data_IF_096283628013
#
_entry.id   IF_096283628013
#
_cell.length_a   1.000
_cell.length_b   1.000
_cell.length_c   1.000
_cell.angle_alpha   90.00
_cell.angle_beta   90.00
_cell.angle_gamma   90.00
#
_symmetry.space_group_name_H-M   'P 1'
#
loop_
_entity.id
_entity.type
_entity.pdbx_description
1 polymer ?
#
# COMPACT_ATOMS: atom_id res chain seq x y z
N UNK A 1 0.93 -13.12 -33.06
CA UNK A 1 -0.32 -13.46 -32.39
C UNK A 1 -0.56 -13.97 -31.35
N UNK A 2 -1.57 -13.51 -31.12
CA UNK A 2 -2.52 -13.63 -29.03
C UNK A 2 -3.82 -13.62 -28.91
N UNK A 3 -3.40 -14.80 -28.19
CA UNK A 3 -4.95 -14.71 -27.40
C UNK A 3 -4.79 -14.55 -25.89
N UNK A 4 -5.58 -13.66 -24.96
CA UNK A 4 -5.63 -14.04 -23.95
C UNK A 4 -6.84 -14.49 -23.13
N UNK A 5 -7.20 -15.24 -22.33
CA UNK A 5 -8.02 -15.87 -21.66
C UNK A 5 -8.29 -15.69 -19.95
N UNK A 6 -9.18 -15.18 -19.73
CA UNK A 6 -9.22 -14.67 -17.92
C UNK A 6 -11.17 -15.18 -17.45
N UNK A 7 -10.97 -15.98 -16.42
CA UNK A 7 -12.16 -15.56 -15.63
C UNK A 7 -12.01 -15.35 -14.00
N UNK A 8 -13.16 -14.33 -13.97
CA UNK A 8 -12.99 -13.69 -12.24
C UNK A 8 -14.48 -14.31 -11.78
N UNK A 9 -14.38 -14.55 -10.84
CA UNK A 9 -15.62 -14.68 -10.09
C UNK A 9 -15.57 -13.70 -8.40
N UNK A 10 -16.83 -13.28 -8.53
CA UNK A 10 -17.04 -12.13 -7.41
C UNK A 10 -18.22 -12.82 -6.21
N UNK A 11 -17.46 -12.88 -5.10
CA UNK A 11 -19.03 -12.50 -4.22
C UNK A 11 -19.16 -11.25 -3.91
N UNK A 12 -20.83 -11.27 -3.58
CA UNK A 12 -20.78 -9.85 -2.80
C UNK A 12 -21.82 -10.21 -1.80
N UNK A 13 -21.77 -9.54 -0.77
CA UNK A 13 -22.51 -9.49 0.43
C UNK A 13 -23.68 -8.71 -0.23
N UNK A 14 -25.08 -9.67 0.13
CA UNK A 14 -26.46 -9.69 -0.53
C UNK A 14 -26.93 -8.20 0.14
N UNK A 15 -26.50 -8.26 2.26
CA UNK A 15 -27.46 -7.53 2.71
C UNK A 15 -26.50 -5.88 2.67
N UNK A 16 -25.34 -5.83 2.04
CA UNK A 16 -24.17 -4.54 2.10
C UNK A 16 -23.91 -4.38 0.55
N UNK A 17 -23.60 -5.20 -0.20
CA UNK A 17 -24.11 -5.51 -1.72
C UNK A 17 -22.10 -4.95 -1.92
N UNK A 18 -21.45 -4.85 -0.48
CA UNK A 18 -19.67 -5.04 -0.32
C UNK A 18 -19.51 -6.36 -0.86
N UNK A 19 -17.88 -6.42 -1.86
CA UNK A 19 -17.17 -7.82 -2.35
C UNK A 19 -16.65 -8.79 -1.38
N UNK A 20 -17.44 -9.58 -0.78
CA UNK A 20 -16.76 -10.41 0.23
C UNK A 20 -15.28 -11.66 -0.12
N UNK A 21 -15.73 -11.76 -1.36
CA UNK A 21 -14.52 -12.02 -1.99
C UNK A 21 -14.39 -12.32 -3.80
N UNK A 22 -13.09 -12.25 -4.09
CA UNK A 22 -12.41 -12.45 -5.87
C UNK A 22 -11.91 -13.29 -5.99
N UNK A 23 -11.85 -13.80 -7.04
CA UNK A 23 -10.84 -14.95 -7.49
C UNK A 23 -10.87 -14.66 -9.38
N UNK A 24 -9.71 -15.08 -9.53
CA UNK A 24 -8.94 -14.53 -10.64
C UNK A 24 -7.89 -15.29 -11.47
N UNK A 25 -8.25 -16.17 -12.98
CA UNK A 25 -7.39 -16.57 -13.52
C UNK A 25 -7.21 -16.25 -14.94
N UNK A 26 -6.07 -15.90 -15.33
CA UNK A 26 -5.49 -15.71 -16.39
C UNK A 26 -4.12 -16.54 -17.38
N UNK A 27 -4.62 -16.55 -18.54
CA UNK A 27 -3.98 -17.09 -19.11
C UNK A 27 -3.65 -16.70 -20.44
N UNK A 28 -2.39 -16.33 -21.02
CA UNK A 28 -1.94 -16.05 -22.43
C UNK A 28 -1.48 -16.96 -23.34
N UNK A 29 -2.16 -17.35 -24.60
CA UNK A 29 -2.01 -17.72 -25.81
C UNK A 29 -1.16 -17.68 -26.70
N UNK A 30 -0.14 -18.26 -27.59
CA UNK A 30 0.36 -17.61 -28.39
C UNK A 30 0.11 -18.13 -29.63
N UNK A 31 -0.27 -17.82 -30.48
CA UNK A 31 -0.51 -18.83 -31.73
C UNK A 31 0.57 -18.99 -32.71
N UNK A 32 1.51 -17.73 -32.95
CA UNK A 32 2.63 -17.85 -33.74
C UNK A 32 3.78 -16.97 -33.00
N UNK A 33 5.00 -17.57 -33.14
CA UNK A 33 6.25 -17.28 -32.72
C UNK A 33 6.43 -15.70 -32.96
N UNK A 34 7.48 -15.32 -32.58
CA UNK A 34 7.19 -13.45 -32.14
C UNK A 34 8.76 -13.69 -33.26
N UNK A 35 8.50 -13.23 -34.49
CA UNK A 35 9.15 -12.80 -35.51
C UNK A 35 10.25 -11.22 -35.07
N UNK A 36 10.01 -10.70 -34.96
CA UNK A 36 10.89 -9.56 -34.44
C UNK A 36 11.35 -9.62 -32.59
N UNK A 37 12.63 -9.46 -33.11
CA UNK A 37 14.10 -9.79 -31.62
C UNK A 37 14.14 -8.85 -31.85
N UNK A 38 15.33 -8.22 -30.72
CA UNK A 38 16.46 -7.88 -30.60
C UNK A 38 17.60 -8.24 -31.30
N UNK A 39 18.52 -8.04 -31.78
CA UNK A 39 19.70 -8.41 -31.87
C UNK A 39 20.44 -9.32 -31.01
N UNK A 40 20.49 -10.59 -31.45
CA UNK A 40 21.34 -11.47 -30.01
C UNK A 40 20.18 -11.99 -29.22
N UNK A 41 18.57 -11.72 -29.40
CA UNK A 41 17.85 -12.32 -28.62
C UNK A 41 17.31 -13.40 -29.31
N UNK A 42 16.98 -14.84 -28.71
CA UNK A 42 16.24 -15.76 -29.32
C UNK A 42 14.91 -15.34 -29.52
N UNK A 43 13.74 -15.54 -30.34
CA UNK A 43 12.74 -15.46 -30.92
C UNK A 43 11.63 -16.34 -30.03
N UNK A 44 10.78 -15.65 -29.16
CA UNK A 44 9.51 -16.38 -28.00
C UNK A 44 8.79 -17.04 -28.71
N UNK A 45 9.24 -18.26 -28.98
CA UNK A 45 8.24 -19.57 -29.46
C UNK A 45 7.37 -19.97 -28.59
N UNK A 46 7.65 -19.52 -27.14
CA UNK A 46 6.41 -20.46 -26.29
C UNK A 46 4.92 -19.68 -26.83
N UNK A 47 4.35 -20.88 -27.11
CA UNK A 47 2.68 -20.59 -26.99
C UNK A 47 1.89 -21.02 -25.63
N UNK A 48 2.70 -21.67 -24.58
CA UNK A 48 1.61 -20.87 -23.23
C UNK A 48 2.42 -20.46 -22.48
N UNK A 49 1.45 -19.10 -21.94
CA UNK A 49 2.40 -18.29 -21.28
C UNK A 49 2.30 -18.70 -19.74
N UNK A 50 2.71 -18.08 -18.96
CA UNK A 50 2.53 -18.04 -17.07
C UNK A 50 1.35 -18.08 -17.08
N UNK A 51 0.65 -18.97 -16.25
CA UNK A 51 -1.11 -18.51 -15.77
C UNK A 51 -0.75 -17.30 -14.04
N UNK A 52 -1.79 -16.91 -14.37
CA UNK A 52 -1.50 -15.59 -13.51
C UNK A 52 -3.20 -15.89 -12.33
N UNK A 53 -3.18 -16.06 -11.39
CA UNK A 53 -3.84 -16.46 -10.76
C UNK A 53 -3.62 -15.18 -9.44
N UNK A 54 -5.77 -14.81 -9.05
CA UNK A 54 -5.20 -13.89 -8.15
C UNK A 54 -6.72 -13.80 -6.84
N UNK A 55 -6.53 -13.69 -6.03
CA UNK A 55 -7.53 -13.60 -4.68
C UNK A 55 -7.70 -13.03 -3.70
N UNK A 56 -8.36 -12.62 -3.83
CA UNK A 56 -8.78 -11.53 -2.15
C UNK A 56 -10.01 -12.24 -1.87
N UNK A 57 -10.03 -12.08 0.08
CA UNK A 57 -11.20 -11.87 0.39
C UNK A 57 -11.03 -10.78 1.83
N UNK A 58 -12.58 -10.57 1.74
CA UNK A 58 -12.77 -9.80 2.92
C UNK A 58 -13.38 -10.14 3.87
N UNK A 59 -12.87 -11.22 4.82
CA UNK A 59 -13.02 -11.96 5.89
C UNK A 59 -14.32 -11.04 6.68
N UNK A 60 -14.31 -10.22 7.47
CA UNK A 60 -14.54 -8.90 7.75
C UNK A 60 -14.70 -7.51 7.55
N UNK A 61 -15.47 -6.75 7.27
CA UNK A 61 -15.23 -5.03 7.06
C UNK A 61 -13.96 -4.35 7.66
N UNK A 62 -13.23 -5.64 8.77
CA UNK A 62 -12.03 -4.66 9.10
C UNK A 62 -10.83 -5.30 9.04
N UNK A 63 -10.84 -6.99 7.87
CA UNK A 63 -9.97 -7.73 7.44
C UNK A 63 -10.11 -7.69 6.41
N UNK A 64 -8.80 -7.58 5.30
CA UNK A 64 -8.24 -8.18 3.99
C UNK A 64 -7.55 -8.78 3.80
N UNK A 65 -8.05 -9.46 3.09
CA UNK A 65 -6.16 -10.53 2.47
C UNK A 65 -5.83 -10.50 1.13
N UNK A 66 -5.35 -10.19 0.39
CA UNK A 66 -5.18 -10.71 -1.06
C UNK A 66 -4.03 -11.74 -1.26
N UNK A 67 -4.12 -12.44 -2.67
CA UNK A 67 -2.90 -13.10 -2.73
C UNK A 67 -2.84 -12.83 -4.25
N UNK A 68 -1.78 -12.69 -4.93
CA UNK A 68 -1.20 -12.91 -6.77
C UNK A 68 -0.17 -13.96 -6.82
N UNK A 69 -0.41 -14.70 -7.57
CA UNK A 69 0.53 -15.59 -7.96
C UNK A 69 0.66 -16.29 -9.65
N UNK A 70 1.95 -15.37 -10.02
CA UNK A 70 2.48 -15.81 -11.04
C UNK A 70 3.06 -17.50 -11.53
N UNK A 71 2.57 -18.28 -12.07
CA UNK A 71 2.94 -19.70 -12.40
C UNK A 71 3.33 -19.77 -13.32
N UNK A 72 4.92 -20.39 -14.03
CA UNK A 72 5.40 -20.54 -15.30
C UNK A 72 4.97 -22.36 -14.97
N UNK A 73 3.95 -22.52 -16.06
CA UNK A 73 3.39 -24.04 -16.23
C UNK A 73 4.89 -25.14 -16.57
N UNK A 74 5.60 -24.21 -17.28
CA UNK A 74 6.80 -25.32 -18.16
C UNK A 74 7.60 -25.56 -16.95
N UNK A 75 8.10 -24.39 -16.20
CA UNK A 75 9.54 -24.70 -15.01
C UNK A 75 8.41 -25.57 -13.95
N UNK A 76 7.29 -25.60 -14.04
CA UNK A 76 6.45 -25.47 -12.75
C UNK A 76 6.74 -25.11 -11.68
N UNK A 77 7.16 -23.91 -11.68
CA UNK A 77 7.55 -22.48 -10.43
C UNK A 77 6.77 -21.36 -10.35
N UNK A 78 6.42 -21.07 -9.34
CA UNK A 78 6.12 -19.64 -9.11
C UNK A 78 7.71 -18.59 -9.09
N UNK A 79 7.04 -17.75 -10.06
CA UNK A 79 8.18 -16.68 -10.64
C UNK A 79 7.66 -15.54 -9.64
N UNK A 80 6.07 -14.86 -9.72
CA UNK A 80 6.15 -13.99 -8.33
C UNK A 80 4.77 -14.22 -8.05
N UNK A 81 5.04 -14.09 -6.25
CA UNK A 81 3.79 -14.09 -5.45
C UNK A 81 3.60 -12.74 -4.77
N UNK A 82 2.56 -12.02 -4.27
CA UNK A 82 2.56 -11.31 -3.03
C UNK A 82 1.04 -11.90 -2.83
N UNK A 83 1.39 -11.88 -1.19
CA UNK A 83 0.45 -12.23 -0.38
C UNK A 83 0.51 -11.03 0.54
N UNK A 84 -0.84 -10.10 0.22
CA UNK A 84 -1.57 -8.80 1.03
C UNK A 84 -2.55 -9.22 2.78
N UNK A 85 -1.98 -8.86 3.73
CA UNK A 85 -2.90 -8.46 4.61
C UNK A 85 -2.95 -7.16 5.11
N UNK A 86 -4.69 -6.85 5.87
CA UNK A 86 -4.79 -5.23 6.28
C UNK A 86 -5.89 -5.75 7.39
N UNK A 87 -5.77 -5.41 8.34
CA UNK A 87 -6.46 -5.03 9.85
C UNK A 87 -6.81 -3.27 9.74
N UNK A 88 -8.07 -3.23 9.57
CA UNK A 88 -8.70 -1.55 9.86
C UNK A 88 -9.86 -1.76 10.30
N UNK A 89 -9.68 -1.58 12.18
CA UNK A 89 -11.01 -1.64 12.66
C UNK A 89 -11.95 -0.37 12.67
N UNK A 90 -10.96 0.58 12.39
CA UNK A 90 -11.62 2.09 12.29
C UNK A 90 -10.61 3.37 11.61
N UNK A 91 -11.41 4.56 11.79
CA UNK A 91 -10.36 5.40 11.04
C UNK A 91 -9.12 5.13 12.04
N UNK A 92 -7.95 6.23 11.32
CA UNK A 92 -6.75 6.19 12.48
C UNK A 92 -6.00 4.84 12.84
N UNK A 93 -6.75 3.54 12.21
CA UNK A 93 -6.15 2.59 12.52
C UNK A 93 -6.08 1.44 11.94
N UNK A 94 -4.90 1.04 11.26
CA UNK A 94 -4.56 0.57 10.43
C UNK A 94 -3.18 0.34 10.39
N UNK A 95 -3.20 -1.49 10.17
CA UNK A 95 -1.77 -2.40 10.13
C UNK A 95 -2.13 -3.45 8.80
N UNK A 96 -0.67 -2.85 8.28
CA UNK A 96 -1.04 -4.24 6.71
C UNK A 96 0.28 -5.08 6.69
N UNK A 97 0.55 -6.03 5.97
CA UNK A 97 1.79 -6.39 6.16
C UNK A 97 1.36 -6.91 5.29
N UNK A 98 2.55 -7.04 3.80
CA UNK A 98 2.46 -7.56 2.63
C UNK A 98 3.94 -8.13 2.26
N UNK A 99 3.65 -10.02 1.55
CA UNK A 99 5.01 -10.16 1.29
C UNK A 99 4.97 -10.65 -0.06
N UNK A 100 6.39 -9.73 -1.02
CA UNK A 100 6.63 -9.86 -2.04
C UNK A 100 7.58 -11.14 -2.50
N UNK A 101 7.41 -12.10 -3.72
CA UNK A 101 8.26 -12.75 -4.01
C UNK A 101 8.40 -12.20 -5.45
N UNK A 102 9.69 -11.81 -5.95
CA UNK A 102 9.90 -11.88 -7.79
C UNK A 102 11.24 -13.21 -7.18
N UNK A 103 11.09 -14.32 -8.29
CA UNK A 103 12.25 -15.02 -7.85
C UNK A 103 13.46 -14.88 -8.64
N UNK A 104 14.48 -15.23 -7.80
CA UNK A 104 15.81 -14.85 -8.74
C UNK A 104 15.94 -13.33 -8.35
N UNK A 105 14.95 -12.09 -8.05
CA UNK A 105 15.61 -11.13 -7.77
C UNK A 105 15.12 -10.37 -6.61
N UNK A 106 14.35 -10.36 -5.56
CA UNK A 106 13.58 -10.34 -4.53
C UNK A 106 13.05 -10.77 -3.90
N UNK A 107 13.03 -10.60 -2.42
CA UNK A 107 12.19 -11.28 -1.69
C UNK A 107 11.91 -10.24 -0.69
N UNK A 108 11.36 -9.40 -0.09
CA UNK A 108 10.90 -8.90 0.36
C UNK A 108 9.58 -9.00 1.54
N UNK A 109 9.65 -7.98 2.89
CA UNK A 109 8.65 -8.28 3.30
C UNK A 109 8.17 -6.48 3.73
N UNK A 110 6.92 -5.89 3.82
CA UNK A 110 6.49 -5.04 3.42
C UNK A 110 5.69 -4.64 4.79
N UNK A 111 5.39 -3.78 6.04
CA UNK A 111 4.44 -3.55 7.53
C UNK A 111 4.34 -2.48 7.63
N UNK A 112 3.32 -1.81 7.36
CA UNK A 112 2.84 -0.61 7.16
C UNK A 112 1.74 -0.53 8.26
N UNK A 113 1.46 0.70 9.28
CA UNK A 113 0.86 1.25 10.27
C UNK A 113 0.57 2.45 10.47
N UNK A 114 -0.51 2.77 11.01
CA UNK A 114 -1.12 3.99 11.58
C UNK A 114 -1.95 3.36 13.05
N UNK A 115 -1.86 4.22 13.99
CA UNK A 115 -2.35 3.50 15.37
C UNK A 115 -2.30 4.60 16.00
N UNK A 116 -3.33 5.28 16.86
CA UNK A 116 -3.31 6.41 17.94
C UNK A 116 -3.04 5.14 19.35
N UNK A 117 -1.86 5.35 19.90
CA UNK A 117 -1.11 5.40 20.73
C UNK A 117 -1.66 5.57 21.89
N UNK A 118 -2.48 6.39 22.12
CA UNK A 118 -3.75 6.30 22.64
C UNK A 118 -4.69 5.12 23.48
N UNK A 119 -4.93 4.22 22.29
CA UNK A 119 -5.53 3.41 22.39
C UNK A 119 -4.57 2.67 23.49
N UNK A 120 -3.40 2.40 23.60
CA UNK A 120 -2.61 1.25 24.51
C UNK A 120 -3.02 1.68 25.75
N UNK A 121 -3.04 3.10 26.71
CA UNK A 121 -3.15 3.26 27.28
C UNK A 121 -5.19 3.15 27.97
N UNK A 122 -5.95 2.44 27.12
CA UNK A 122 -7.24 2.78 27.11
C UNK A 122 -7.88 4.04 26.70
N UNK A 123 -7.61 5.42 26.35
CA UNK A 123 -7.86 6.55 25.77
C UNK A 123 -8.58 5.97 24.25
N UNK A 124 -9.55 5.73 24.07
CA UNK A 124 -9.84 5.60 22.72
C UNK A 124 -10.14 6.80 21.42
N UNK A 125 -10.94 7.73 22.08
CA UNK A 125 -10.41 9.36 21.95
C UNK A 125 -12.44 9.27 21.05
N UNK A 126 -12.47 10.11 20.40
CA UNK A 126 -13.74 10.58 20.04
C UNK A 126 -13.83 9.53 18.24
N UNK A 127 -15.12 9.26 17.73
CA UNK A 127 -14.85 9.16 16.73
C UNK A 127 -16.07 10.05 15.50
N UNK A 128 -14.67 11.20 14.99
CA UNK A 128 -15.36 12.44 14.51
C UNK A 128 -15.14 12.07 12.76
N UNK A 129 -15.36 10.56 12.87
CA UNK A 129 -14.94 10.30 11.34
C UNK A 129 -13.63 10.57 10.21
N UNK A 130 -13.55 10.71 9.09
CA UNK A 130 -11.96 10.63 8.67
C UNK A 130 -11.60 12.15 8.40
N UNK A 131 -10.84 12.34 8.63
CA UNK A 131 -10.09 14.02 8.02
C UNK A 131 -10.32 15.13 9.30
N UNK A 132 -10.77 14.59 10.83
CA UNK A 132 -11.20 14.93 11.49
C UNK A 132 -10.61 14.87 13.14
N UNK A 133 -9.69 13.43 12.80
CA UNK A 133 -8.65 13.44 13.78
C UNK A 133 -10.17 12.06 15.23
N UNK A 134 -9.20 12.17 16.14
CA UNK A 134 -9.87 11.59 17.22
C UNK A 134 -10.59 12.38 18.33
N UNK A 135 -10.47 13.73 18.16
CA UNK A 135 -9.66 14.66 19.30
C UNK A 135 -8.43 15.32 19.71
N UNK A 136 -8.61 16.17 20.04
CA UNK A 136 -7.32 16.78 20.77
C UNK A 136 -6.77 16.18 21.67
N UNK A 137 -5.31 16.36 22.04
CA UNK A 137 -4.39 15.78 23.22
C UNK A 137 -4.12 14.60 23.00
N UNK A 138 -3.66 14.25 21.60
CA UNK A 138 -3.66 12.77 21.12
C UNK A 138 -2.57 12.22 20.29
N UNK A 139 -1.63 11.40 20.53
CA UNK A 139 -0.64 10.94 19.78
C UNK A 139 -1.12 9.64 18.69
N UNK A 140 -0.25 9.40 17.40
CA UNK A 140 -0.47 8.49 16.21
C UNK A 140 0.71 8.27 16.23
N UNK A 141 1.03 6.89 16.29
CA UNK A 141 2.39 6.40 15.96
C UNK A 141 1.92 5.87 14.05
N UNK A 142 2.64 6.38 13.08
CA UNK A 142 3.34 5.90 11.79
C UNK A 142 3.88 5.56 11.62
N UNK A 143 4.23 4.36 10.47
CA UNK A 143 4.95 3.78 9.96
C UNK A 143 5.27 2.54 9.06
N UNK A 144 6.15 2.61 8.27
CA UNK A 144 6.56 1.69 7.13
C UNK A 144 8.22 0.65 7.23
N UNK A 145 8.03 -0.29 7.34
CA UNK A 145 9.50 -1.18 7.16
C UNK A 145 9.13 -2.15 5.67
N UNK A 146 10.20 -1.62 5.11
CA UNK A 146 10.29 -2.38 3.95
C UNK A 146 11.60 -3.52 4.22
N UNK A 147 11.34 -4.78 3.97
CA UNK A 147 13.39 -5.63 4.71
C UNK A 147 13.25 -6.61 3.22
N UNK A 148 13.98 -6.11 2.80
CA UNK A 148 14.64 -7.69 1.79
C UNK A 148 14.88 -8.76 2.32
N UNK A 149 14.66 -9.91 2.39
CA UNK A 149 14.52 -11.02 3.39
C UNK A 149 15.52 -11.57 2.60
N UNK A 150 16.32 -11.43 1.48
CA UNK A 150 16.72 -12.07 0.34
C UNK A 150 18.45 -11.63 0.59
N UNK A 151 18.48 -10.10 0.49
CA UNK A 151 19.74 -9.16 1.04
C UNK A 151 20.13 -9.04 2.86
N UNK A 152 19.02 -9.86 3.29
CA UNK A 152 19.15 -9.28 4.81
C UNK A 152 18.68 -8.14 5.53
N UNK A 153 18.63 -6.94 4.63
CA UNK A 153 18.66 -5.77 5.09
C UNK A 153 17.39 -4.70 4.94
N UNK A 154 17.22 -4.66 5.71
CA UNK A 154 15.87 -3.29 5.56
C UNK A 154 16.30 -2.36 4.63
N UNK A 155 15.22 -1.68 3.16
CA UNK A 155 14.90 -1.44 2.01
C UNK A 155 14.86 0.00 2.09
N UNK A 156 13.59 0.17 3.10
CA UNK A 156 12.84 1.19 3.39
C UNK A 156 12.52 1.47 4.64
N UNK A 157 12.49 2.47 5.69
CA UNK A 157 11.93 2.18 6.94
C UNK A 157 11.65 3.98 6.70
N UNK A 158 10.07 3.86 7.34
CA UNK A 158 9.87 5.37 7.42
C UNK A 158 9.17 5.65 9.05
N UNK A 159 9.22 6.13 10.20
CA UNK A 159 8.71 5.94 11.56
C UNK A 159 8.57 7.60 12.25
N UNK A 160 7.35 7.53 12.43
CA UNK A 160 6.72 8.48 12.29
C UNK A 160 5.50 8.71 13.71
N UNK A 161 6.01 10.05 14.60
CA UNK A 161 5.00 10.66 15.43
C UNK A 161 4.33 11.90 15.38
N UNK A 162 3.17 11.42 15.18
CA UNK A 162 2.21 12.35 15.21
C UNK A 162 1.27 12.70 16.46
N UNK A 163 1.14 14.61 16.73
CA UNK A 163 0.22 14.74 18.13
C UNK A 163 -0.68 15.96 17.47
N UNK A 164 -1.86 15.64 17.37
CA UNK A 164 -3.06 16.20 17.77
C UNK A 164 -3.19 16.89 18.22
N UNK A 165 -2.89 18.83 18.42
CA UNK A 165 -3.81 19.26 19.62
C UNK A 165 -5.09 20.22 19.59
N UNK A 166 -5.81 19.73 18.70
CA UNK A 166 -6.99 20.42 18.02
C UNK A 166 -6.42 21.27 17.49
N UNK A 167 -6.04 22.38 17.77
CA UNK A 167 -5.69 24.19 16.86
C UNK A 167 -4.29 23.31 15.77
N UNK A 168 -3.48 22.72 16.29
CA UNK A 168 -2.51 22.54 15.50
C UNK A 168 -2.15 20.64 15.75
N UNK A 169 -1.15 20.48 14.74
CA UNK A 169 -0.15 19.22 14.39
C UNK A 169 0.85 19.16 14.40
N UNK A 170 1.26 18.87 15.24
CA UNK A 170 2.89 18.38 15.09
C UNK A 170 3.58 17.22 14.37
N UNK A 171 4.42 16.83 13.70
CA UNK A 171 4.61 15.56 12.97
C UNK A 171 6.24 15.18 13.12
N UNK A 172 7.14 14.19 13.33
CA UNK A 172 8.34 14.17 13.45
C UNK A 172 8.29 13.10 12.80
N UNK A 173 9.15 13.02 11.94
CA UNK A 173 9.06 11.40 10.51
C UNK A 173 10.96 11.36 10.74
N UNK A 174 11.10 9.91 11.28
CA UNK A 174 12.39 9.55 10.42
C UNK A 174 12.34 8.71 9.13
N UNK A 175 12.91 8.59 7.92
CA UNK A 175 12.83 8.19 7.09
C UNK A 175 14.11 7.95 6.87
N UNK A 176 14.37 6.47 6.38
CA UNK A 176 15.59 5.93 5.98
C UNK A 176 15.54 5.20 4.80
N UNK A 177 16.02 5.53 3.87
CA UNK A 177 16.01 4.88 2.16
C UNK A 177 17.33 3.92 1.85
N UNK A 178 17.88 2.99 1.84
CA UNK A 178 18.45 2.38 1.19
C UNK A 178 18.69 2.37 -0.72
N UNK A 179 19.26 3.15 -0.98
CA UNK A 179 19.55 3.48 -2.41
C UNK A 179 20.95 2.53 -2.61
N UNK A 180 20.95 1.44 -2.95
CA UNK A 180 22.08 0.84 -3.77
C UNK A 180 22.47 0.30 -2.52
N UNK A 181 23.47 -0.82 -3.05
CA UNK A 181 24.35 -1.98 -1.91
C UNK A 181 25.28 -1.20 -0.59
N UNK A 182 25.36 -0.10 -0.65
CA UNK A 182 26.05 0.33 0.43
C UNK A 182 25.85 1.53 0.96
N UNK A 183 25.05 2.76 0.62
CA UNK A 183 24.80 3.91 1.07
C UNK A 183 22.99 3.95 1.08
N UNK A 184 22.92 4.39 2.57
CA UNK A 184 21.79 4.80 3.38
C UNK A 184 21.32 6.06 3.58
N UNK A 185 21.19 6.80 3.18
CA UNK A 185 20.12 8.26 3.40
C UNK A 185 19.18 7.69 4.84
N UNK A 186 19.53 8.63 5.24
CA UNK A 186 18.31 9.26 6.47
C UNK A 186 18.09 10.64 6.57
N UNK A 187 16.95 10.59 6.77
CA UNK A 187 16.29 12.06 7.10
C UNK A 187 15.78 12.01 8.18
N UNK A 188 15.58 13.21 8.85
CA UNK A 188 14.90 13.90 9.72
C UNK A 188 13.81 14.51 8.85
N UNK A 189 12.46 14.72 9.31
CA UNK A 189 11.44 15.64 8.93
C UNK A 189 10.71 16.14 10.03
N UNK A 190 10.81 17.72 9.90
CA UNK A 190 9.58 17.90 10.99
C UNK A 190 8.59 18.97 10.72
N UNK A 191 7.60 18.65 10.85
CA UNK A 191 6.05 19.53 10.56
C UNK A 191 5.55 20.19 11.69
N UNK A 192 5.15 21.22 11.23
CA UNK A 192 3.73 22.18 11.97
C UNK A 192 2.72 22.80 11.21
N UNK A 193 1.69 21.96 11.46
CA UNK A 193 0.42 22.56 10.61
C UNK A 193 -0.72 22.97 11.71
N UNK A 194 -1.31 24.67 11.39
CA UNK A 194 -2.12 24.86 12.28
C UNK A 194 -3.24 24.70 11.39
N UNK A 195 -4.42 24.10 12.46
CA UNK A 195 -5.30 24.13 11.58
C UNK A 195 -6.39 25.40 11.13
N UNK A 196 -6.93 25.53 9.86
CA UNK A 196 -7.52 26.72 9.37
C UNK A 196 -6.36 27.37 8.49
N UNK A 197 -4.90 27.35 8.30
CA UNK A 197 -3.69 27.97 7.74
C UNK A 197 -3.22 27.41 7.34
N UNK A 198 -2.29 27.70 6.75
CA UNK A 198 -1.59 27.07 5.53
C UNK A 198 0.05 26.12 6.54
N UNK A 199 0.07 25.35 5.70
CA UNK A 199 1.24 23.92 6.10
C UNK A 199 2.90 24.77 6.50
N UNK A 200 3.74 24.77 7.46
CA UNK A 200 4.56 25.25 7.32
C UNK A 200 6.07 23.91 7.57
N UNK A 201 7.11 24.20 6.72
CA UNK A 201 7.66 23.12 6.91
C UNK A 201 8.17 21.98 6.08
N UNK A 202 9.14 20.82 5.86
CA UNK A 202 9.10 19.62 5.17
C UNK A 202 7.98 19.23 5.05
N UNK A 203 7.29 18.58 4.00
CA UNK A 203 5.91 17.34 3.75
C UNK A 203 6.37 16.36 3.92
N UNK A 204 6.46 16.01 5.19
CA UNK A 204 6.05 14.24 5.30
C UNK A 204 4.75 13.41 5.51
N UNK A 205 3.69 14.81 5.21
CA UNK A 205 2.82 14.07 4.67
C UNK A 205 2.71 12.84 3.27
N UNK A 206 3.19 13.61 2.43
CA UNK A 206 3.07 13.06 1.44
C UNK A 206 4.10 11.64 1.25
N UNK A 207 4.92 11.66 2.32
CA UNK A 207 5.87 10.08 2.06
C UNK A 207 4.84 9.48 3.30
N UNK A 208 4.30 9.72 3.75
CA UNK A 208 3.39 8.74 4.74
C UNK A 208 2.12 8.58 3.63
N UNK A 209 1.23 8.83 2.76
CA UNK A 209 0.11 9.20 1.92
C UNK A 209 0.78 7.80 1.07
N UNK A 210 1.83 8.62 0.50
CA UNK A 210 1.91 7.47 -0.77
C UNK A 210 2.73 6.21 -0.29
N UNK A 211 3.48 5.75 0.73
CA UNK A 211 4.04 4.60 1.33
C UNK A 211 3.32 3.68 2.37
N UNK A 212 1.83 4.58 2.94
CA UNK A 212 1.16 3.52 4.02
C UNK A 212 -0.03 3.48 3.67
N UNK A 213 0.04 1.99 3.20
CA UNK A 213 -1.49 1.50 2.46
C UNK A 213 -2.63 2.03 3.58
N UNK A 214 -4.02 2.69 3.01
CA UNK A 214 -4.95 3.13 3.97
C UNK A 214 -4.88 4.52 4.97
N UNK A 215 -3.34 5.51 4.85
CA UNK A 215 -3.12 6.32 5.48
C UNK A 215 -4.25 7.15 5.41
N UNK A 216 -4.80 7.54 7.12
CA UNK A 216 -5.75 8.96 6.80
C UNK A 216 -5.34 10.03 7.51
N UNK A 217 -5.44 10.87 6.41
CA UNK A 217 -4.65 12.52 7.27
C UNK A 217 -5.90 13.25 8.51
N UNK A 218 -5.38 13.21 9.79
CA UNK A 218 -5.35 13.61 10.51
C UNK A 218 -6.65 14.84 10.67
N UNK A 219 -6.30 15.73 9.30
CA UNK A 219 -6.79 17.05 9.23
C UNK A 219 -6.74 16.91 7.33
N UNK A 220 -7.82 16.85 6.96
CA UNK A 220 -8.10 16.58 5.39
C UNK A 220 -9.28 17.85 5.28
N UNK A 221 -8.02 18.97 4.29
CA UNK A 221 -8.38 19.92 3.92
C UNK A 221 -9.53 19.80 2.17
N UNK A 222 -10.85 19.97 2.83
CA UNK A 222 -12.01 19.90 1.53
C UNK A 222 -11.81 21.61 1.17
N UNK A 223 -10.50 21.54 0.35
CA UNK A 223 -10.88 22.63 -0.64
C UNK A 223 -11.93 22.54 -1.76
N UNK A 224 -13.17 23.03 -0.83
CA UNK A 224 -14.54 23.07 -1.49
C UNK A 224 -13.34 23.75 -3.13
N UNK A 225 -14.23 23.39 -4.30
CA UNK A 225 -13.72 24.12 -5.65
C UNK A 225 -14.77 25.10 -5.33
N UNK A 226 -13.95 26.34 -6.38
CA UNK A 226 -14.41 27.64 -6.26
C UNK A 226 -15.56 27.63 -7.04
N UNK A 227 -17.01 27.99 -6.97
CA UNK A 227 -17.80 28.38 -7.32
C UNK A 227 -17.67 29.48 -8.84
N UNK A 228 -16.40 30.01 -8.51
CA UNK A 228 -16.05 30.92 -10.08
C UNK A 228 -15.10 30.20 -11.02
N UNK A 229 -14.35 29.17 -10.78
CA UNK A 229 -13.34 28.51 -11.45
C UNK A 229 -13.59 28.37 -12.76
N UNK A 230 -14.40 28.49 -13.63
CA UNK A 230 -15.25 28.15 -14.70
C UNK A 230 -15.70 29.67 -15.78
N UNK A 231 -15.19 30.63 -15.09
CA UNK A 231 -15.30 32.00 -15.91
C UNK A 231 -14.04 32.20 -16.73
N UNK A 232 -13.76 31.81 -17.72
CA UNK A 232 -12.94 32.51 -18.93
C UNK A 232 -13.03 32.00 -20.30
#
# INVERSE_FOLDING_TARGET
NLLTLGVTTRLLDPATGGEAARLGIAQRLRFSDQDVTLPGAAPASERLSDVLLGGAVNWTPQWTVDSTVQFNPKTRRSERSTIGARYSPSDYRVVSAAYRLQRGYSEQMDVGWQWPLNDLWGDKGQDLGPGRGQGGGRWYSVGRVNYSMRDKKIVDAIVGLEYDACCWIGRVVLERLQSGVSTASTRIMFQLEFVGFTRLGSNPLRTLKENIPRYQYLREEITSPSRFSNYD
#
